data_IF_699726471311
#
_entry.id   IF_699726471311
#
_cell.length_a   1.000
_cell.length_b   1.000
_cell.length_c   1.000
_cell.angle_alpha   90.00
_cell.angle_beta   90.00
_cell.angle_gamma   90.00
#
_symmetry.space_group_name_H-M   'P 1'
#
loop_
_entity.id
_entity.type
_entity.pdbx_description
1 polymer ?
#
# COMPACT_ATOMS: atom_id res chain seq x y z
N UNK A 1 -7.90 -5.39 -17.17
CA UNK A 1 -6.92 -5.14 -15.97
C UNK A 1 -6.16 -5.72 -16.91
N UNK A 2 -4.78 -5.61 -17.05
CA UNK A 2 -3.77 -6.68 -17.78
C UNK A 2 -2.80 -7.24 -16.72
N UNK A 3 -2.51 -6.81 -15.70
CA UNK A 3 -1.72 -7.54 -14.82
C UNK A 3 -2.24 -6.90 -13.34
N UNK A 4 -2.32 -8.07 -12.15
CA UNK A 4 -2.11 -7.77 -10.76
C UNK A 4 -0.95 -8.19 -10.17
N UNK A 5 -0.67 -7.30 -8.96
CA UNK A 5 0.35 -7.76 -8.52
C UNK A 5 -0.05 -8.34 -6.55
N UNK A 6 0.16 -9.19 -6.44
CA UNK A 6 0.44 -9.75 -5.38
C UNK A 6 1.48 -9.80 -4.33
N UNK A 7 1.12 -9.30 -2.86
CA UNK A 7 2.03 -9.31 -2.16
C UNK A 7 2.02 -9.85 -1.26
N UNK A 8 2.95 -10.54 -0.22
CA UNK A 8 2.49 -10.93 1.45
C UNK A 8 2.95 -9.87 1.95
N UNK A 9 1.76 -10.06 3.51
CA UNK A 9 2.41 -9.15 4.35
C UNK A 9 1.83 -9.84 5.49
N UNK A 10 2.55 -10.39 7.09
CA UNK A 10 2.58 -10.54 8.00
C UNK A 10 2.12 -9.27 9.03
N UNK A 11 0.64 -9.65 9.57
CA UNK A 11 0.41 -8.38 10.50
C UNK A 11 0.95 -9.34 11.83
N UNK A 12 0.55 -8.58 13.26
CA UNK A 12 0.57 -9.15 14.46
C UNK A 12 -0.48 -8.24 15.39
N UNK A 13 -1.31 -9.40 16.16
CA UNK A 13 -1.77 -8.89 17.32
C UNK A 13 -1.69 -9.59 18.55
N UNK A 14 -1.84 -9.08 19.65
CA UNK A 14 -1.62 -9.66 20.93
C UNK A 14 -3.31 -10.23 21.37
N UNK A 15 -4.02 -9.98 20.49
CA UNK A 15 -5.52 -10.25 20.83
C UNK A 15 -6.11 -11.34 20.07
N UNK A 16 -5.84 -11.77 18.83
CA UNK A 16 -6.40 -12.69 18.18
C UNK A 16 -5.81 -12.92 16.62
N UNK A 17 -5.93 -13.92 15.60
CA UNK A 17 -5.48 -13.95 14.34
C UNK A 17 -6.19 -13.13 13.13
N UNK A 18 -7.54 -13.33 14.04
CA UNK A 18 -8.25 -12.13 13.33
C UNK A 18 -7.93 -10.55 13.36
N UNK A 19 -7.61 -10.33 14.15
CA UNK A 19 -7.27 -8.65 14.63
C UNK A 19 -5.86 -8.29 13.88
N UNK A 20 -4.99 -9.65 14.07
CA UNK A 20 -3.45 -9.62 13.58
C UNK A 20 -3.79 -9.27 12.00
N UNK A 21 -4.52 -10.43 11.06
CA UNK A 21 -4.91 -9.86 9.71
C UNK A 21 -5.72 -8.53 9.92
N UNK A 22 -6.29 -8.08 10.48
CA UNK A 22 -7.26 -6.14 10.30
C UNK A 22 -5.76 -5.32 9.99
N UNK A 23 -4.82 -5.90 11.24
CA UNK A 23 -3.87 -4.85 11.32
C UNK A 23 -3.11 -5.05 9.88
N UNK A 24 -2.85 -5.94 9.80
CA UNK A 24 -1.92 -6.28 8.21
C UNK A 24 -2.30 -5.38 7.25
N UNK A 25 -3.71 -5.43 6.87
CA UNK A 25 -4.62 -4.89 6.27
C UNK A 25 -4.18 -3.91 6.11
N UNK A 26 -4.89 -3.00 7.62
CA UNK A 26 -4.66 -1.78 7.64
C UNK A 26 -3.06 -1.14 7.31
N UNK A 27 -2.07 -1.63 7.88
CA UNK A 27 -0.65 -0.89 7.53
C UNK A 27 -0.34 -1.28 5.84
N UNK A 28 -0.74 -2.39 5.23
CA UNK A 28 -0.87 -2.38 4.24
C UNK A 28 -1.15 -0.89 3.15
N UNK A 29 -2.43 -0.81 3.19
CA UNK A 29 -3.38 0.23 2.69
C UNK A 29 -2.94 1.32 3.39
N UNK A 30 -1.81 1.76 3.67
CA UNK A 30 -1.22 3.40 4.01
C UNK A 30 -0.26 3.28 2.83
N UNK A 31 0.38 2.15 2.07
CA UNK A 31 0.98 2.52 0.99
C UNK A 31 1.06 1.99 -0.38
N UNK A 32 -0.27 0.82 -0.48
CA UNK A 32 -1.13 0.14 -1.41
C UNK A 32 -2.35 0.31 -1.60
N UNK A 33 -2.50 1.01 -2.71
CA UNK A 33 -4.28 1.41 -3.02
C UNK A 33 -4.52 0.33 -3.82
N UNK A 34 -6.04 0.45 -3.97
CA UNK A 34 -6.68 -0.48 -5.03
C UNK A 34 -7.23 -1.90 -4.52
N UNK A 35 -6.59 -2.16 -2.91
CA UNK A 35 -6.61 -3.24 -2.70
C UNK A 35 -7.92 -3.92 -2.40
N UNK A 36 -8.49 -4.38 -3.15
CA UNK A 36 -9.96 -5.28 -3.22
C UNK A 36 -10.41 -6.56 -2.92
N UNK A 37 -9.23 -7.34 -2.50
CA UNK A 37 -9.33 -8.46 -1.16
C UNK A 37 -8.38 -9.23 -0.69
N UNK A 38 -8.17 -10.07 0.26
CA UNK A 38 -6.99 -10.50 0.37
C UNK A 38 -7.50 -12.14 0.85
N UNK A 39 -6.42 -13.31 0.73
CA UNK A 39 -6.36 -14.32 1.18
C UNK A 39 -5.76 -14.53 2.55
N UNK A 40 -6.36 -15.10 3.22
CA UNK A 40 -5.14 -15.63 4.93
C UNK A 40 -4.40 -17.14 3.85
N UNK A 41 -2.80 -16.85 4.28
CA UNK A 41 -1.80 -18.01 3.56
C UNK A 41 -1.93 -18.66 4.73
N UNK A 42 -1.18 -18.37 5.84
CA UNK A 42 -0.45 -18.97 7.49
C UNK A 42 -1.38 -18.40 8.63
N UNK A 43 -1.34 -18.93 9.45
CA UNK A 43 -1.84 -18.69 11.00
C UNK A 43 -0.56 -19.07 11.82
N UNK A 44 0.63 -18.13 12.71
CA UNK A 44 1.45 -18.41 13.52
C UNK A 44 1.29 -17.83 14.48
N UNK A 45 2.33 -17.95 15.91
CA UNK A 45 2.26 -17.24 17.16
C UNK A 45 3.55 -17.74 17.80
N UNK A 46 3.94 -16.82 18.40
CA UNK A 46 5.07 -16.68 19.20
C UNK A 46 4.26 -17.47 20.73
N UNK A 47 5.09 -18.10 21.50
CA UNK A 47 4.70 -18.78 22.35
C UNK A 47 5.95 -18.96 23.53
N UNK A 48 5.38 -17.89 24.95
CA UNK A 48 6.40 -17.59 26.19
C UNK A 48 5.90 -18.04 27.37
N UNK A 49 6.81 -18.83 28.24
CA UNK A 49 5.90 -19.49 29.03
C UNK A 49 5.46 -20.37 28.77
N UNK A 50 4.48 -20.96 27.97
CA UNK A 50 3.63 -22.44 27.37
C UNK A 50 2.44 -21.33 27.46
N UNK A 51 2.57 -20.08 27.07
CA UNK A 51 0.98 -19.39 26.76
C UNK A 51 1.50 -18.44 25.50
N UNK A 52 0.48 -18.54 24.66
CA UNK A 52 0.64 -17.27 23.00
C UNK A 52 1.04 -16.05 23.68
N UNK A 53 1.86 -15.30 23.01
CA UNK A 53 2.35 -14.38 23.34
C UNK A 53 2.07 -13.18 22.37
N UNK A 54 2.00 -13.53 21.10
CA UNK A 54 1.68 -12.82 20.02
C UNK A 54 0.87 -13.70 18.87
N UNK A 55 -0.25 -13.58 18.35
CA UNK A 55 -0.78 -13.62 17.22
C UNK A 55 -0.40 -13.42 16.38
N UNK A 56 0.07 -14.06 14.94
CA UNK A 56 0.47 -13.60 13.37
C UNK A 56 -0.14 -13.80 12.57
N UNK A 57 -0.81 -13.17 11.39
CA UNK A 57 -1.53 -13.20 10.71
C UNK A 57 -0.67 -13.42 9.23
N UNK A 58 -0.48 -13.93 8.22
CA UNK A 58 0.29 -13.66 6.68
C UNK A 58 -0.99 -13.58 6.23
N UNK A 59 -1.42 -12.71 5.09
CA UNK A 59 -2.05 -12.52 4.17
C UNK A 59 -1.63 -11.88 3.09
N UNK A 60 -2.25 -12.77 1.71
CA UNK A 60 -1.77 -12.20 0.44
C UNK A 60 -2.55 -11.06 0.03
N UNK A 61 -2.35 -10.09 -0.86
CA UNK A 61 -3.30 -8.90 -1.01
C UNK A 61 -2.91 -8.83 -2.33
N UNK A 62 -4.07 -8.82 -3.24
CA UNK A 62 -4.18 -8.60 -4.66
C UNK A 62 -4.40 -7.38 -4.95
N UNK A 63 -3.68 -6.40 -6.10
CA UNK A 63 -4.11 -4.71 -6.56
C UNK A 63 -3.89 -4.74 -7.78
N UNK A 64 -4.36 -3.51 -8.53
CA UNK A 64 -3.49 -3.73 -10.02
C UNK A 64 -2.09 -3.13 -9.63
N UNK A 65 -1.94 -3.64 -11.26
CA UNK A 65 -0.32 -2.83 -11.67
C UNK A 65 -0.70 -1.31 -12.14
N UNK A 66 -0.45 -0.62 -11.23
CA UNK A 66 -0.51 1.05 -11.33
C UNK A 66 0.76 1.79 -12.73
N UNK A 67 0.57 2.22 -13.64
CA UNK A 67 1.94 2.37 -14.15
C UNK A 67 2.65 3.35 -13.59
N UNK A 68 3.79 3.23 -13.77
CA UNK A 68 4.59 4.09 -12.81
C UNK A 68 4.65 5.85 -13.56
N UNK A 69 3.92 6.44 -12.29
CA UNK A 69 3.93 7.93 -12.62
C UNK A 69 4.91 8.71 -12.88
N UNK A 70 5.88 8.46 -14.20
CA UNK A 70 7.46 9.66 -13.83
C UNK A 70 6.32 10.76 -13.59
N UNK A 71 6.95 11.52 -12.48
CA UNK A 71 6.30 12.86 -12.50
C UNK A 71 6.75 13.90 -13.24
N UNK A 72 6.13 14.32 -14.04
CA UNK A 72 6.23 15.38 -15.21
C UNK A 72 5.82 16.42 -14.50
N UNK A 73 7.64 16.74 -13.87
CA UNK A 73 8.10 18.61 -13.56
C UNK A 73 8.30 18.97 -14.93
N UNK A 74 7.24 19.32 -15.64
CA UNK A 74 6.83 20.04 -16.91
C UNK A 74 5.58 20.76 -17.28
N UNK A 75 4.98 21.08 -15.86
CA UNK A 75 3.69 21.98 -15.98
C UNK A 75 3.97 23.34 -16.28
N UNK A 76 4.76 23.99 -15.29
CA UNK A 76 4.93 24.86 -14.79
C UNK A 76 6.00 26.18 -15.44
N UNK A 77 6.33 26.22 -16.45
CA UNK A 77 7.31 27.08 -16.92
C UNK A 77 6.60 27.55 -18.09
N UNK A 78 5.77 27.02 -18.84
CA UNK A 78 5.13 27.43 -19.97
C UNK A 78 4.07 28.93 -19.99
N UNK A 79 3.37 28.88 -19.00
CA UNK A 79 2.51 29.73 -18.43
C UNK A 79 3.35 31.07 -18.31
N UNK A 80 3.43 32.09 -19.39
CA UNK A 80 3.83 33.51 -19.09
C UNK A 80 4.94 34.07 -18.83
N UNK A 81 5.69 33.73 -19.57
CA UNK A 81 7.26 34.55 -20.52
C UNK A 81 6.49 35.67 -21.48
N UNK A 82 4.93 34.81 -22.04
CA UNK A 82 4.21 35.81 -22.93
C UNK A 82 3.55 37.42 -22.44
N UNK A 83 4.00 37.46 -21.19
CA UNK A 83 3.11 38.40 -20.66
C UNK A 83 3.86 40.00 -20.58
N UNK A 84 5.77 39.54 -21.19
CA UNK A 84 6.70 40.64 -20.86
C UNK A 84 6.74 40.91 -22.62
N UNK A 85 6.01 40.65 -23.89
CA UNK A 85 6.86 41.45 -25.40
C UNK A 85 5.21 42.17 -25.45
N UNK A 86 4.32 42.23 -24.82
CA UNK A 86 3.42 43.35 -25.40
C UNK A 86 3.55 44.87 -24.44
N UNK A 87 5.04 45.02 -24.10
CA UNK A 87 5.50 46.77 -24.22
C UNK A 87 6.34 46.66 -24.88
N UNK A 88 6.48 46.87 -25.88
CA UNK A 88 7.85 47.70 -26.80
C UNK A 88 7.00 47.59 -28.45
N UNK A 89 6.32 48.93 -28.43
CA UNK A 89 6.22 49.23 -30.33
C UNK A 89 4.51 49.64 -30.24
#
# INVERSE_FOLDING_TARGET
>A
MTAVKIVQVLGTSDESWEDAAREAVKEATKTIDDIHGIEITDQTADVIDGEIAQYKTTVRLAFPVHPHQKEEAAGLTTRVKKSASKVRR
#
